data_IF_480508797041
#
_entry.id   IF_480508797041
#
_cell.length_a   1.000
_cell.length_b   1.000
_cell.length_c   1.000
_cell.angle_alpha   90.00
_cell.angle_beta   90.00
_cell.angle_gamma   90.00
#
_symmetry.space_group_name_H-M   'P 1'
#
loop_
_entity.id
_entity.type
_entity.pdbx_description
1 polymer ?
#
# COMPACT_ATOMS: atom_id res chain seq x y z
N UNK A 1 -19.05 2.23 -24.97
CA UNK A 1 -18.05 0.99 -25.76
C UNK A 1 -17.00 1.07 -24.72
N UNK A 2 -16.90 -0.79 -24.52
CA UNK A 2 -15.50 -0.72 -23.13
C UNK A 2 -14.66 -0.43 -24.02
N UNK A 3 -13.68 0.26 -23.52
CA UNK A 3 -12.72 0.58 -23.83
C UNK A 3 -11.70 -0.36 -22.81
N UNK A 4 -11.15 -1.74 -23.65
CA UNK A 4 -9.87 -2.74 -23.35
C UNK A 4 -9.14 -2.05 -22.53
N UNK A 5 -8.86 -2.23 -21.63
CA UNK A 5 -7.44 -2.16 -21.19
C UNK A 5 -6.27 -3.39 -21.24
N UNK A 6 -5.20 -2.30 -21.44
CA UNK A 6 -4.49 -2.92 -22.90
C UNK A 6 -3.41 -3.06 -21.94
N UNK A 7 -2.42 -4.20 -21.37
CA UNK A 7 -1.12 -4.01 -20.59
C UNK A 7 -0.44 -3.74 -21.32
N UNK A 8 0.96 -3.26 -20.86
CA UNK A 8 1.91 -2.51 -21.68
C UNK A 8 2.38 -3.49 -22.60
N UNK A 9 2.37 -4.27 -22.93
CA UNK A 9 2.81 -5.14 -24.12
C UNK A 9 1.70 -4.87 -25.32
N UNK A 10 0.50 -4.70 -24.69
CA UNK A 10 -1.35 -4.15 -26.09
C UNK A 10 -1.82 -4.95 -25.56
N UNK A 11 -2.09 -6.30 -24.76
CA UNK A 11 -2.84 -7.13 -24.37
C UNK A 11 -4.07 -6.47 -23.66
N UNK A 12 -5.19 -7.36 -24.51
CA UNK A 12 -6.49 -6.88 -23.90
C UNK A 12 -6.17 -8.06 -21.79
N UNK A 13 -6.21 -7.22 -20.81
CA UNK A 13 -6.36 -7.74 -19.53
C UNK A 13 -7.90 -7.88 -19.18
N UNK A 14 -8.34 -8.63 -18.97
CA UNK A 14 -9.75 -8.74 -18.48
C UNK A 14 -9.20 -9.15 -16.91
N UNK A 15 -9.59 -7.62 -16.52
CA UNK A 15 -9.46 -7.96 -15.01
C UNK A 15 -10.62 -8.69 -13.92
N UNK A 16 -11.75 -8.73 -14.34
CA UNK A 16 -12.91 -9.77 -14.01
C UNK A 16 -11.82 -11.09 -13.75
N UNK A 17 -11.37 -11.93 -14.55
CA UNK A 17 -10.81 -12.68 -14.75
C UNK A 17 -9.87 -13.28 -13.75
N UNK A 18 -8.84 -12.32 -13.08
CA UNK A 18 -7.72 -11.94 -11.95
C UNK A 18 -8.36 -12.86 -10.71
N UNK A 19 -9.95 -12.22 -10.18
CA UNK A 19 -10.23 -12.33 -9.44
C UNK A 19 -11.25 -14.13 -9.14
N UNK A 20 -11.74 -14.77 -10.49
CA UNK A 20 -11.86 -15.93 -10.85
C UNK A 20 -10.38 -16.63 -10.36
N UNK A 21 -9.07 -16.36 -10.88
CA UNK A 21 -8.07 -17.39 -10.94
C UNK A 21 -7.64 -17.62 -9.76
N UNK A 22 -7.94 -16.34 -8.57
CA UNK A 22 -7.76 -15.96 -7.48
C UNK A 22 -8.30 -17.32 -6.52
N UNK A 23 -9.48 -17.31 -6.89
CA UNK A 23 -10.25 -17.65 -6.09
C UNK A 23 -10.54 -19.64 -6.48
N UNK A 24 -10.21 -19.57 -7.95
CA UNK A 24 -9.60 -21.11 -8.51
C UNK A 24 -8.54 -21.60 -7.68
N UNK A 25 -7.87 -21.14 -7.61
CA UNK A 25 -6.67 -21.45 -6.75
C UNK A 25 -7.02 -21.77 -5.57
N UNK A 26 -7.68 -20.65 -4.75
CA UNK A 26 -8.30 -21.06 -3.26
C UNK A 26 -9.12 -22.20 -3.10
N UNK A 27 -9.91 -22.05 -4.00
CA UNK A 27 -10.82 -23.51 -4.19
C UNK A 27 -10.26 -24.48 -3.98
N UNK A 28 -9.16 -24.43 -5.25
CA UNK A 28 -8.13 -26.07 -5.48
C UNK A 28 -7.43 -26.20 -4.50
N UNK A 29 -7.10 -25.15 -3.43
CA UNK A 29 -6.00 -25.59 -2.18
C UNK A 29 -7.24 -26.49 -1.42
N UNK A 30 -8.24 -25.76 -1.19
CA UNK A 30 -9.59 -26.07 -0.33
C UNK A 30 -10.15 -27.68 -0.14
N UNK A 31 -9.88 -27.81 -1.32
CA UNK A 31 -10.24 -29.41 -1.81
C UNK A 31 -9.54 -30.29 -2.04
N UNK A 32 -8.35 -30.10 -2.17
CA UNK A 32 -7.05 -31.00 -2.37
C UNK A 32 -6.97 -31.90 -0.70
N UNK A 33 -7.09 -33.30 -0.98
CA UNK A 33 -7.38 -33.29 0.41
C UNK A 33 -5.98 -33.83 0.89
N UNK A 34 -5.21 -33.84 0.00
CA UNK A 34 -3.72 -34.19 0.59
C UNK A 34 -2.87 -32.79 1.31
N UNK A 35 -4.05 -31.89 1.16
CA UNK A 35 -3.05 -30.06 1.59
C UNK A 35 -3.81 -30.45 3.20
N UNK A 36 -4.95 -31.18 3.64
CA UNK A 36 -5.85 -30.95 4.33
C UNK A 36 -6.18 -30.10 5.61
N UNK A 37 -6.68 -28.76 4.67
CA UNK A 37 -7.16 -27.44 5.37
C UNK A 37 -8.11 -28.12 5.96
N UNK A 38 -8.01 -27.39 7.45
CA UNK A 38 -9.43 -27.56 8.28
C UNK A 38 -9.33 -29.45 8.57
N UNK A 39 -9.05 -29.97 8.48
CA UNK A 39 -8.84 -31.77 8.39
C UNK A 39 -8.54 -31.88 10.15
N UNK A 40 -7.63 -31.51 11.02
CA UNK A 40 -7.55 -31.78 11.94
C UNK A 40 -7.55 -30.80 13.08
N UNK A 41 -7.12 -30.53 14.27
CA UNK A 41 -7.23 -29.78 14.97
C UNK A 41 -6.51 -28.99 15.28
N UNK A 42 -5.31 -28.72 14.62
CA UNK A 42 -4.52 -27.23 14.32
C UNK A 42 -4.96 -26.15 13.48
N UNK A 43 -5.56 -25.04 13.42
CA UNK A 43 -5.83 -24.34 13.10
C UNK A 43 -5.07 -23.91 11.49
N UNK A 44 -6.13 -24.11 10.80
CA UNK A 44 -5.10 -23.32 9.43
C UNK A 44 -5.48 -22.11 9.03
N UNK A 45 -4.70 -21.14 7.81
CA UNK A 45 -4.47 -19.97 7.45
C UNK A 45 -4.56 -20.04 6.27
N UNK A 46 -5.83 -19.46 5.27
CA UNK A 46 -5.37 -19.30 3.82
C UNK A 46 -6.06 -17.82 3.92
N UNK A 47 -4.98 -17.44 3.44
CA UNK A 47 -4.66 -15.81 2.74
C UNK A 47 -4.94 -15.41 1.62
N UNK A 48 -5.91 -14.94 0.78
CA UNK A 48 -6.54 -14.87 -0.43
C UNK A 48 -6.53 -13.02 -0.86
N UNK A 49 -5.71 -12.45 -1.86
CA UNK A 49 -5.58 -11.33 -2.48
C UNK A 49 -6.39 -11.14 -3.84
N UNK A 50 -7.42 -10.31 -4.30
CA UNK A 50 -7.96 -9.61 -4.44
C UNK A 50 -7.50 -8.34 -5.29
N UNK A 51 -5.75 -8.45 -5.77
CA UNK A 51 -5.17 -7.91 -6.19
C UNK A 51 -5.34 -6.92 -7.65
N UNK A 52 -6.66 -7.34 -8.18
CA UNK A 52 -7.23 -6.98 -9.60
C UNK A 52 -7.71 -5.24 -9.04
N UNK A 53 -8.30 -5.20 -8.49
CA UNK A 53 -9.13 -4.12 -7.98
C UNK A 53 -8.37 -2.75 -7.79
N UNK A 54 -6.91 -3.02 -7.02
CA UNK A 54 -6.15 -1.78 -7.23
C UNK A 54 -5.69 -1.55 -8.49
N UNK A 55 -5.63 -2.41 -9.13
CA UNK A 55 -4.77 -2.39 -10.63
C UNK A 55 -5.99 -1.60 -11.80
N UNK A 56 -7.28 -2.07 -11.47
CA UNK A 56 -8.16 -1.03 -12.34
C UNK A 56 -8.23 0.25 -11.59
N UNK A 57 -8.60 0.35 -10.47
CA UNK A 57 -8.36 1.55 -9.60
C UNK A 57 -7.96 2.92 -10.13
N UNK A 58 -6.12 1.77 -10.39
CA UNK A 58 -4.97 3.12 -10.72
C UNK A 58 -5.33 3.16 -12.07
N UNK A 59 -5.76 2.18 -12.90
CA UNK A 59 -6.05 2.55 -14.50
C UNK A 59 -7.36 3.44 -14.98
N UNK A 60 -8.45 3.08 -14.20
CA UNK A 60 -9.53 4.19 -14.45
C UNK A 60 -10.37 5.06 -13.31
N UNK A 61 -9.85 4.92 -12.38
CA UNK A 61 -10.14 5.84 -11.43
C UNK A 61 -11.22 4.78 -10.44
N UNK A 62 -11.41 4.99 -8.64
CA UNK A 62 -12.41 4.25 -8.13
C UNK A 62 -13.48 4.33 -8.10
N UNK A 63 -13.80 5.33 -8.99
CA UNK A 63 -15.13 5.43 -8.97
C UNK A 63 -16.03 5.33 -10.58
N UNK A 64 -15.15 4.58 -11.39
CA UNK A 64 -15.17 4.36 -12.83
C UNK A 64 -16.15 2.55 -12.67
N UNK A 65 -16.93 2.88 -13.63
CA UNK A 65 -17.63 1.78 -14.08
C UNK A 65 -16.73 0.69 -14.53
N UNK A 66 -16.06 0.44 -14.67
CA UNK A 66 -14.77 -0.55 -14.46
C UNK A 66 -14.07 -1.35 -13.40
N UNK A 67 -14.41 -0.34 -12.23
CA UNK A 67 -13.91 -0.47 -10.67
C UNK A 67 -15.39 -1.58 -10.22
N UNK A 68 -16.54 -0.65 -10.48
CA UNK A 68 -17.89 -1.13 -10.20
C UNK A 68 -17.98 -2.51 -10.54
N UNK A 69 -17.50 -2.86 -12.10
CA UNK A 69 -17.83 -4.54 -12.49
C UNK A 69 -16.96 -5.24 -11.94
N UNK A 70 -15.80 -4.81 -11.56
CA UNK A 70 -14.49 -5.51 -10.72
C UNK A 70 -15.21 -5.99 -9.61
N UNK A 71 -15.82 -4.97 -8.70
CA UNK A 71 -16.19 -5.05 -7.59
C UNK A 71 -17.24 -6.31 -7.14
N UNK A 72 -17.97 -6.05 -8.27
CA UNK A 72 -19.74 -7.27 -8.43
C UNK A 72 -18.80 -8.64 -8.65
N UNK A 73 -17.82 -8.25 -9.65
CA UNK A 73 -17.15 -9.39 -10.02
C UNK A 73 -16.60 -10.89 -8.64
N UNK A 74 -15.67 -10.01 -7.78
CA UNK A 74 -15.27 -9.92 -6.67
C UNK A 74 -16.08 -10.23 -5.41
N UNK A 75 -17.03 -10.02 -5.50
CA UNK A 75 -18.15 -10.28 -4.38
C UNK A 75 -18.61 -11.24 -4.91
N UNK A 76 -18.83 -11.86 -6.18
CA UNK A 76 -19.41 -13.28 -6.60
C UNK A 76 -18.12 -14.12 -6.45
N UNK A 77 -17.56 -14.08 -6.36
CA UNK A 77 -15.90 -14.59 -6.36
C UNK A 77 -16.06 -15.10 -4.89
N UNK A 78 -16.35 -13.93 -3.92
CA UNK A 78 -16.10 -13.97 -2.56
C UNK A 78 -17.20 -15.08 -2.26
N UNK A 79 -18.42 -14.90 -2.50
CA UNK A 79 -19.47 -15.65 -1.86
C UNK A 79 -19.15 -17.21 -3.06
N UNK A 80 -18.58 -17.51 -3.89
CA UNK A 80 -17.92 -18.90 -4.37
C UNK A 80 -17.57 -19.52 -3.49
N UNK A 81 -16.15 -18.69 -3.02
CA UNK A 81 -15.07 -19.39 -1.68
C UNK A 81 -16.25 -19.39 -0.55
N UNK A 82 -16.43 -18.32 -0.32
CA UNK A 82 -17.22 -18.87 1.40
C UNK A 82 -18.16 -20.00 1.19
N UNK A 83 -18.83 -20.19 0.15
CA UNK A 83 -20.01 -21.29 -0.19
C UNK A 83 -18.97 -22.76 -0.05
N UNK A 84 -17.90 -22.54 -0.64
CA UNK A 84 -17.00 -23.76 -0.60
C UNK A 84 -16.50 -24.01 0.53
N UNK A 85 -15.89 -23.16 1.08
CA UNK A 85 -15.67 -23.29 2.86
C UNK A 85 -16.87 -23.76 3.87
N UNK A 86 -18.00 -23.42 3.76
CA UNK A 86 -18.81 -24.30 3.65
C UNK A 86 -19.72 -25.44 3.95
N UNK A 87 -18.61 -25.84 2.65
CA UNK A 87 -19.49 -27.10 1.65
C UNK A 87 -18.13 -28.28 2.47
N UNK A 88 -16.52 -27.91 2.34
CA UNK A 88 -15.57 -28.74 2.48
C UNK A 88 -15.15 -28.60 3.98
N UNK A 89 -14.77 -27.51 4.42
CA UNK A 89 -14.45 -27.36 5.82
C UNK A 89 -15.42 -28.37 6.91
N UNK A 90 -14.60 -28.63 7.82
CA UNK A 90 -15.74 -29.67 8.77
C UNK A 90 -16.09 -28.31 9.66
N UNK A 91 -17.57 -28.56 9.99
CA UNK A 91 -18.12 -27.35 10.75
C UNK A 91 -18.59 -26.37 9.53
N UNK A 92 -18.28 -26.23 8.39
CA UNK A 92 -17.82 -24.89 7.48
C UNK A 92 -18.03 -23.91 8.20
N UNK A 93 -18.68 -22.87 7.53
CA UNK A 93 -18.57 -21.02 8.52
C UNK A 93 -18.86 -21.25 9.65
N UNK A 94 -19.12 -22.20 10.41
CA UNK A 94 -19.45 -22.32 11.60
C UNK A 94 -18.17 -22.34 12.97
N UNK A 95 -17.08 -23.20 12.04
CA UNK A 95 -15.77 -23.53 12.57
C UNK A 95 -14.36 -22.32 12.17
N UNK A 96 -14.95 -21.71 11.14
CA UNK A 96 -14.19 -20.82 10.05
C UNK A 96 -14.33 -19.05 11.10
N UNK A 97 -12.81 -18.88 11.15
CA UNK A 97 -13.06 -17.27 11.08
C UNK A 97 -12.44 -16.83 10.37
N UNK A 98 -12.90 -15.75 9.83
CA UNK A 98 -13.21 -14.82 8.68
C UNK A 98 -12.75 -13.28 9.09
N UNK A 99 -11.57 -12.85 8.58
CA UNK A 99 -11.26 -11.47 8.29
C UNK A 99 -11.07 -10.92 6.83
N UNK A 100 -12.19 -9.80 6.83
CA UNK A 100 -12.16 -9.04 5.51
C UNK A 100 -11.42 -8.00 5.66
N UNK A 101 -10.22 -7.23 4.66
CA UNK A 101 -9.64 -6.46 4.97
C UNK A 101 -8.76 -6.10 3.95
N UNK A 102 -8.56 -4.45 3.48
CA UNK A 102 -8.17 -3.71 2.64
C UNK A 102 -6.82 -3.67 3.38
N UNK A 103 -5.24 -3.27 2.28
CA UNK A 103 -4.18 -3.51 2.29
C UNK A 103 -4.18 -1.51 2.52
N UNK A 104 -4.40 -0.77 1.39
CA UNK A 104 -4.97 0.24 1.59
C UNK A 104 -6.06 1.05 1.02
N UNK A 105 -6.30 2.22 1.29
CA UNK A 105 -7.78 3.02 0.18
C UNK A 105 -6.72 3.65 -0.93
N UNK A 106 -7.99 4.61 -1.69
CA UNK A 106 -7.30 5.19 -2.98
C UNK A 106 -8.20 6.71 -2.78
N UNK A 107 -6.96 7.69 -3.41
CA UNK A 107 -8.31 9.08 -3.87
C UNK A 107 -9.27 8.74 -4.76
N UNK A 108 -10.12 9.72 -4.54
CA UNK A 108 -10.36 10.25 -6.15
C UNK A 108 -9.94 10.64 -7.11
N UNK A 109 -10.08 10.50 -8.59
CA UNK A 109 -9.25 11.64 -9.67
C UNK A 109 -8.90 12.61 -9.33
N UNK A 110 -7.76 13.04 -9.67
CA UNK A 110 -7.76 14.62 -9.58
C UNK A 110 -8.59 15.60 -10.35
N UNK A 111 -9.49 15.22 -11.65
CA UNK A 111 -10.74 16.03 -11.93
C UNK A 111 -11.61 16.07 -11.11
N UNK A 112 -11.96 14.95 -10.63
CA UNK A 112 -13.33 14.99 -9.70
C UNK A 112 -13.07 15.61 -8.31
N UNK A 113 -11.48 15.76 -7.71
CA UNK A 113 -11.34 16.47 -6.91
C UNK A 113 -11.06 17.90 -7.04
N UNK A 114 -10.76 18.31 -8.09
CA UNK A 114 -10.90 19.43 -8.57
C UNK A 114 -12.37 19.92 -8.98
N UNK A 115 -13.15 19.20 -9.13
CA UNK A 115 -14.97 19.52 -9.27
C UNK A 115 -15.33 20.03 -8.12
N UNK A 116 -14.61 19.56 -7.20
CA UNK A 116 -14.86 19.37 -5.51
C UNK A 116 -14.16 20.81 -4.83
N UNK A 117 -13.59 21.42 -6.07
CA UNK A 117 -12.80 23.19 -5.48
C UNK A 117 -11.41 22.40 -4.24
N UNK A 118 -10.85 21.51 -4.70
CA UNK A 118 -10.08 20.69 -4.08
C UNK A 118 -8.85 20.50 -4.90
N UNK A 119 -7.48 21.05 -4.69
CA UNK A 119 -6.57 21.15 -4.68
C UNK A 119 -5.92 19.44 -5.25
N UNK A 120 -5.47 18.97 -6.55
CA UNK A 120 -5.53 17.79 -7.06
C UNK A 120 -4.72 17.72 -8.29
N UNK A 121 -3.73 16.85 -8.58
CA UNK A 121 -2.66 16.50 -9.68
C UNK A 121 -2.26 15.44 -9.66
N UNK A 122 -1.77 14.66 -10.73
CA UNK A 122 -0.62 13.66 -11.12
C UNK A 122 0.81 14.53 -11.28
N UNK A 123 1.45 14.15 -10.43
CA UNK A 123 3.02 14.78 -11.18
C UNK A 123 3.67 13.54 -12.03
N UNK A 124 4.51 13.87 -12.62
CA UNK A 124 5.12 13.01 -13.59
C UNK A 124 6.44 12.99 -12.45
N UNK A 125 6.61 11.73 -11.88
CA UNK A 125 7.84 11.33 -10.94
C UNK A 125 9.44 11.44 -12.04
N UNK A 126 9.48 10.54 -13.20
CA UNK A 126 10.33 10.97 -13.94
C UNK A 126 11.04 12.17 -14.10
N UNK A 127 10.31 13.48 -14.51
CA UNK A 127 10.63 14.36 -14.50
C UNK A 127 10.71 15.41 -13.98
N UNK A 128 10.87 14.89 -12.11
CA UNK A 128 11.36 15.26 -10.80
C UNK A 128 12.91 15.07 -11.06
N UNK A 129 12.78 13.49 -10.71
CA UNK A 129 13.88 13.31 -10.55
C UNK A 129 15.11 13.94 -12.26
N UNK A 130 14.60 14.16 -13.00
CA UNK A 130 15.73 14.54 -13.81
C UNK A 130 15.86 16.05 -13.51
N UNK A 131 15.05 16.42 -13.21
CA UNK A 131 15.26 17.84 -12.50
C UNK A 131 16.31 17.83 -11.11
N UNK A 132 16.03 17.36 -10.32
CA UNK A 132 16.86 17.12 -9.17
C UNK A 132 18.38 16.81 -9.65
N UNK A 133 18.52 15.34 -10.66
CA UNK A 133 19.57 15.09 -11.08
C UNK A 133 20.36 15.80 -11.63
N UNK A 134 19.88 16.61 -12.22
CA UNK A 134 20.47 18.13 -12.95
C UNK A 134 20.81 19.03 -12.18
N UNK A 135 20.55 19.18 -11.04
CA UNK A 135 20.73 20.45 -10.31
C UNK A 135 21.73 19.56 -9.11
N UNK A 136 21.68 18.19 -8.78
CA UNK A 136 22.73 17.64 -7.65
C UNK A 136 24.23 17.49 -8.60
N UNK A 137 23.71 17.28 -9.85
CA UNK A 137 25.29 17.73 -11.00
C UNK A 137 25.41 18.97 -10.97
N UNK A 138 24.97 19.86 -11.43
CA UNK A 138 25.48 21.53 -11.32
C UNK A 138 26.39 21.45 -9.91
N UNK A 139 25.77 21.20 -8.27
CA UNK A 139 25.26 21.80 -7.09
C UNK A 139 27.53 21.11 -6.49
N UNK A 140 27.31 19.69 -7.21
CA UNK A 140 28.24 18.76 -6.73
C UNK A 140 29.43 18.07 -7.77
N UNK A 141 29.13 18.48 -8.87
CA UNK A 141 29.86 17.51 -10.13
C UNK A 141 29.48 16.31 -10.29
N UNK A 142 29.92 15.90 -11.51
CA UNK A 142 29.02 14.73 -12.31
C UNK A 142 29.54 13.13 -11.15
N UNK A 143 29.43 12.65 -11.31
CA UNK A 143 29.61 11.02 -10.46
C UNK A 143 30.18 10.65 -11.32
N UNK A 144 31.54 9.56 -10.72
CA UNK A 144 32.59 9.05 -11.82
C UNK A 144 31.52 7.52 -12.73
N UNK A 145 32.12 7.89 -14.36
CA UNK A 145 31.98 6.91 -15.09
C UNK A 145 30.45 6.61 -15.41
N UNK A 146 30.11 8.55 -15.15
CA UNK A 146 28.17 8.91 -15.59
C UNK A 146 27.81 8.32 -14.67
N UNK A 147 27.60 7.69 -13.24
CA UNK A 147 26.45 7.27 -12.70
C UNK A 147 25.50 8.05 -12.67
N UNK A 148 24.01 8.12 -12.61
CA UNK A 148 23.55 8.59 -12.16
C UNK A 148 23.22 8.95 -10.62
N UNK A 149 22.66 10.41 -10.14
CA UNK A 149 23.13 10.50 -8.44
C UNK A 149 21.74 10.21 -7.90
N UNK A 150 20.46 9.43 -8.64
CA UNK A 150 19.63 9.26 -8.10
C UNK A 150 19.65 7.69 -8.51
N UNK A 151 19.63 6.72 -7.29
CA UNK A 151 19.33 5.07 -8.10
C UNK A 151 18.04 4.91 -8.07
N UNK A 152 17.15 5.18 -7.27
CA UNK A 152 15.44 5.46 -7.39
C UNK A 152 14.93 6.15 -6.90
N UNK A 153 13.57 6.82 -7.54
CA UNK A 153 12.82 7.44 -6.55
C UNK A 153 11.58 6.74 -7.03
N UNK A 154 10.78 5.84 -5.70
CA UNK A 154 9.60 4.84 -5.89
C UNK A 154 8.82 5.60 -5.05
N UNK A 155 7.72 6.34 -5.57
CA UNK A 155 6.28 7.15 -4.26
C UNK A 155 7.41 8.00 -3.62
N UNK A 156 6.49 7.74 -2.35
CA UNK A 156 7.63 8.72 -1.63
C UNK A 156 8.94 8.43 -1.11
N UNK A 157 9.84 7.64 -1.65
CA UNK A 157 11.03 7.20 -1.33
C UNK A 157 12.10 7.01 -2.43
N UNK A 158 13.16 7.97 -2.05
CA UNK A 158 13.78 8.42 -2.72
C UNK A 158 15.71 7.60 -2.32
N UNK A 159 16.20 7.24 -3.06
CA UNK A 159 17.50 6.23 -2.77
C UNK A 159 18.68 7.05 -4.15
N UNK A 160 19.83 7.92 -3.10
CA UNK A 160 20.71 8.16 -3.82
C UNK A 160 21.43 6.99 -4.19
N UNK A 161 22.49 7.24 -5.27
CA UNK A 161 23.40 6.29 -6.16
C UNK A 161 24.36 5.73 -5.11
N UNK A 162 24.23 4.26 -4.45
CA UNK A 162 25.33 3.70 -3.61
C UNK A 162 26.75 4.41 -3.52
N UNK A 163 27.08 4.70 -4.61
CA UNK A 163 28.65 5.64 -4.13
C UNK A 163 28.23 6.76 -3.48
N UNK A 164 27.38 7.51 -3.48
CA UNK A 164 27.16 8.87 -2.36
C UNK A 164 27.03 8.07 -1.24
N UNK A 165 25.48 7.00 -1.38
CA UNK A 165 25.21 6.61 0.01
C UNK A 165 26.57 6.02 1.08
N UNK A 166 27.54 5.48 0.32
CA UNK A 166 28.76 5.19 0.90
C UNK A 166 30.33 5.76 1.01
N UNK A 167 29.38 7.40 0.51
CA UNK A 167 30.54 8.20 1.31
C UNK A 167 30.66 8.42 2.69
N UNK A 168 31.97 9.72 2.60
CA UNK A 168 31.31 9.56 4.49
C UNK A 168 30.54 10.73 5.02
N UNK A 169 30.60 10.56 5.99
CA UNK A 169 29.14 10.79 6.97
C UNK A 169 28.63 12.50 6.43
N UNK A 170 30.05 13.57 6.34
CA UNK A 170 29.44 14.77 6.29
C UNK A 170 29.18 14.71 4.90
N UNK A 171 29.91 14.35 3.77
CA UNK A 171 29.29 14.66 2.11
C UNK A 171 27.90 13.82 1.80
N UNK A 172 27.41 12.73 2.69
CA UNK A 172 26.44 12.59 2.99
C UNK A 172 25.36 12.99 3.27
N UNK A 173 25.27 13.61 4.49
CA UNK A 173 24.54 14.71 4.97
C UNK A 173 24.43 15.88 4.00
N UNK A 174 25.55 16.48 3.57
CA UNK A 174 25.10 17.64 3.13
C UNK A 174 24.47 17.16 1.67
N UNK A 175 24.95 16.59 0.58
CA UNK A 175 23.74 16.35 -0.53
C UNK A 175 22.43 15.90 -0.09
N UNK A 176 21.78 15.08 1.13
CA UNK A 176 20.61 14.52 1.29
C UNK A 176 19.77 16.09 1.87
N UNK A 177 20.74 16.72 2.96
CA UNK A 177 20.07 17.86 2.79
C UNK A 177 20.03 18.91 2.02
N UNK A 178 20.16 19.04 0.37
CA UNK A 178 20.72 19.85 -0.34
C UNK A 178 19.71 19.26 -1.78
N UNK A 179 19.58 18.29 -1.68
CA UNK A 179 18.48 17.49 -1.96
C UNK A 179 16.82 17.42 -1.33
N UNK A 180 16.75 17.64 -0.21
CA UNK A 180 15.79 17.91 0.55
C UNK A 180 15.04 19.48 0.38
N UNK A 181 15.99 20.45 0.86
CA UNK A 181 16.20 21.81 -0.04
C UNK A 181 15.39 22.10 -1.53
N UNK A 182 16.21 21.56 -2.31
CA UNK A 182 16.16 22.07 -3.91
C UNK A 182 14.38 21.27 -4.25
N UNK A 183 14.26 19.69 -3.57
CA UNK A 183 12.57 19.46 -3.48
C UNK A 183 11.94 20.25 -3.55
N UNK A 184 11.88 20.81 -1.75
CA UNK A 184 11.04 21.07 -1.15
C UNK A 184 10.79 22.92 -1.84
N UNK A 185 11.74 23.25 -1.96
CA UNK A 185 11.98 25.05 -2.96
C UNK A 185 11.58 24.43 -4.18
N UNK A 186 11.32 23.91 -4.78
CA UNK A 186 11.41 23.70 -6.39
C UNK A 186 10.01 23.48 -6.77
N UNK A 187 9.56 22.10 -6.11
CA UNK A 187 8.17 21.42 -5.81
C UNK A 187 7.65 21.51 -4.73
N UNK A 188 7.24 22.94 -3.59
CA UNK A 188 6.22 22.73 -2.87
C UNK A 188 5.23 22.67 -3.07
N UNK A 189 4.91 22.82 -4.09
CA UNK A 189 3.08 22.40 -4.45
C UNK A 189 2.62 20.92 -4.96
N UNK A 190 3.81 20.45 -4.69
CA UNK A 190 3.73 18.69 -4.71
C UNK A 190 4.16 18.65 -2.88
N UNK A 191 5.32 18.44 -2.57
CA UNK A 191 5.70 18.09 -1.25
C UNK A 191 5.49 19.00 -0.20
N UNK A 192 4.86 18.36 0.99
CA UNK A 192 4.92 19.70 2.05
C UNK A 192 5.89 19.41 3.19
N UNK A 193 6.57 18.09 3.05
CA UNK A 193 8.06 18.19 3.80
C UNK A 193 8.65 17.04 3.46
N UNK A 194 9.73 17.08 4.33
CA UNK A 194 10.63 15.67 3.76
C UNK A 194 11.29 15.02 4.76
N UNK A 195 11.62 13.67 5.18
CA UNK A 195 12.54 13.10 6.28
C UNK A 195 14.06 12.69 5.19
N UNK A 196 14.95 13.36 5.81
CA UNK A 196 16.84 12.53 5.55
C UNK A 196 16.78 11.47 6.22
N UNK A 197 17.93 10.59 5.98
CA UNK A 197 18.28 9.57 6.71
C UNK A 197 19.22 9.97 7.54
N UNK A 198 19.77 11.26 7.56
CA UNK A 198 20.83 11.54 8.57
C UNK A 198 19.77 12.29 9.94
N UNK A 199 18.82 13.18 9.39
CA UNK A 199 17.61 13.51 10.48
C UNK A 199 17.14 12.47 11.18
N UNK A 200 16.51 11.49 10.60
CA UNK A 200 16.12 10.25 11.53
C UNK A 200 16.74 9.54 12.01
N UNK A 201 18.40 9.01 11.77
CA UNK A 201 19.27 9.21 12.88
C UNK A 201 19.55 9.94 14.06
N UNK A 202 19.18 11.11 13.71
CA UNK A 202 19.24 11.98 14.57
C UNK A 202 17.97 12.40 15.41
N UNK A 203 16.59 11.19 15.42
CA UNK A 203 15.75 11.35 15.87
C UNK A 203 15.05 12.58 15.13
N UNK A 204 15.54 13.23 14.26
CA UNK A 204 14.46 14.47 13.90
C UNK A 204 13.09 14.25 12.74
N UNK A 205 12.37 14.12 12.97
CA UNK A 205 11.03 13.95 12.30
C UNK A 205 10.13 15.07 11.96
N UNK A 206 9.39 14.97 10.98
CA UNK A 206 8.34 16.02 10.18
C UNK A 206 7.39 16.55 11.14
N UNK A 207 6.75 17.16 12.02
CA UNK A 207 5.94 17.43 12.91
C UNK A 207 5.04 16.84 12.81
N UNK A 208 4.04 16.58 13.46
CA UNK A 208 2.52 16.31 13.69
C UNK A 208 1.98 14.90 13.04
N UNK A 209 1.66 14.53 12.64
CA UNK A 209 0.67 13.30 12.36
C UNK A 209 1.32 12.53 11.20
N UNK A 210 2.26 13.17 10.10
CA UNK A 210 3.01 12.38 8.96
C UNK A 210 4.26 12.30 9.67
N UNK A 211 4.63 13.19 10.36
CA UNK A 211 5.60 12.30 11.22
C UNK A 211 5.84 11.22 11.69
N UNK A 212 4.86 11.23 12.95
CA UNK A 212 4.48 10.08 13.36
C UNK A 212 4.23 8.73 12.65
N UNK A 213 3.44 8.82 11.35
CA UNK A 213 2.73 7.42 10.67
C UNK A 213 4.51 7.20 9.77
N UNK A 214 5.17 8.46 9.57
CA UNK A 214 6.55 7.51 8.81
C UNK A 214 7.37 6.80 10.22
N UNK A 215 7.33 7.76 11.62
CA UNK A 215 8.24 7.19 12.34
C UNK A 215 7.61 5.45 11.96
N UNK A 216 6.82 5.02 12.07
CA UNK A 216 5.92 3.74 12.39
C UNK A 216 6.29 3.55 11.41
N UNK A 217 6.91 3.69 9.97
CA UNK A 217 6.47 2.84 8.71
C UNK A 217 8.11 2.61 8.55
N UNK A 218 9.10 3.47 8.64
CA UNK A 218 10.42 3.83 8.31
C UNK A 218 11.36 2.53 8.94
N UNK A 219 12.29 1.49 8.05
CA UNK A 219 12.86 0.71 8.33
C UNK A 219 13.85 1.51 7.80
N UNK A 220 14.70 1.64 8.53
CA UNK A 220 16.25 2.45 8.20
C UNK A 220 17.38 1.70 7.27
N UNK A 221 16.98 0.19 7.34
CA UNK A 221 17.65 0.02 6.21
C UNK A 221 17.37 -0.52 5.19
N UNK A 222 15.36 -0.55 4.78
CA UNK A 222 15.12 -1.12 3.49
C UNK A 222 14.48 0.53 2.78
N UNK A 223 14.72 1.89 3.77
CA UNK A 223 13.69 3.09 2.85
C UNK A 223 14.43 3.83 2.66
N UNK A 224 13.76 4.77 1.46
CA UNK A 224 15.02 5.78 1.01
C UNK A 224 15.54 6.75 2.02
N UNK A 225 16.80 7.03 1.15
CA UNK A 225 17.71 8.25 2.18
C UNK A 225 16.73 9.62 2.59
N UNK A 226 15.99 9.66 1.59
CA UNK A 226 15.11 10.81 1.98
C UNK A 226 13.54 10.22 1.64
N UNK A 227 12.41 10.60 2.49
CA UNK A 227 11.16 10.29 2.28
C UNK A 227 10.29 11.74 1.95
N UNK A 228 9.77 11.76 1.28
CA UNK A 228 9.01 13.14 1.00
C UNK A 228 7.51 12.88 1.44
N UNK A 229 6.74 13.68 2.09
CA UNK A 229 5.59 13.62 2.23
C UNK A 229 4.69 14.58 1.50
N UNK A 230 4.00 14.37 -0.05
CA UNK A 230 2.88 15.04 -0.58
C UNK A 230 1.59 15.50 -0.03
N UNK A 231 1.32 16.97 -0.78
CA UNK A 231 0.58 17.42 -0.16
C UNK A 231 -1.21 16.61 -0.50
N UNK A 232 -1.73 16.90 0.25
CA UNK A 232 -2.96 16.25 -0.11
C UNK A 232 -3.32 16.27 -1.49
N UNK A 233 -4.42 15.02 -2.04
CA UNK A 233 -4.56 15.22 -3.66
C UNK A 233 -3.38 15.52 -4.50
N UNK A 234 -2.43 15.21 -4.26
CA UNK A 234 -0.97 15.44 -5.15
C UNK A 234 -0.51 13.93 -4.97
N UNK A 235 0.14 13.16 -6.24
CA UNK A 235 0.21 12.01 -6.63
C UNK A 235 1.30 12.47 -7.59
N UNK A 236 2.65 11.37 -7.01
CA UNK A 236 3.69 11.28 -7.86
C UNK A 236 3.49 10.19 -8.29
N UNK A 237 3.16 9.78 -9.60
CA UNK A 237 3.15 8.40 -10.25
C UNK A 237 3.47 8.89 -11.65
N UNK A 238 3.77 7.32 -12.40
CA UNK A 238 4.18 7.40 -13.91
C UNK A 238 3.27 8.08 -14.72
N UNK A 239 3.49 8.39 -15.99
CA UNK A 239 2.78 9.06 -16.87
C UNK A 239 1.61 7.52 -17.54
N UNK A 240 0.57 7.97 -17.19
CA UNK A 240 -0.57 6.80 -17.77
C UNK A 240 -1.69 6.77 -16.54
N UNK A 241 -1.11 6.58 -15.33
CA UNK A 241 -1.94 6.11 -13.70
C UNK A 241 -3.09 7.22 -13.43
N UNK A 242 -4.09 7.45 -13.38
CA UNK A 242 -5.29 8.48 -13.08
C UNK A 242 -4.93 8.59 -11.57
N UNK A 243 -4.54 7.58 -10.83
CA UNK A 243 -4.04 8.12 -9.45
C UNK A 243 -3.55 7.25 -8.52
N UNK A 244 -2.54 7.47 -7.48
CA UNK A 244 -2.25 6.57 -6.67
C UNK A 244 -2.55 6.86 -5.00
N UNK A 245 -1.76 6.29 -4.55
CA UNK A 245 -2.03 5.42 -3.14
C UNK A 245 -0.36 5.72 -2.21
N UNK A 246 -0.24 5.35 -1.07
CA UNK A 246 1.34 5.65 -0.55
C UNK A 246 0.83 7.12 0.33
N UNK A 247 -0.07 7.48 0.98
CA UNK A 247 0.59 8.91 1.40
C UNK A 247 0.18 8.51 2.69
N UNK A 248 0.23 9.46 3.89
CA UNK A 248 -0.51 9.44 5.26
C UNK A 248 -2.13 10.43 5.15
N UNK A 249 -2.64 10.51 4.18
CA UNK A 249 -4.06 11.09 4.39
C UNK A 249 -5.41 9.63 4.58
N UNK A 250 -6.37 10.24 5.27
CA UNK A 250 -7.30 9.35 5.20
C UNK A 250 -7.66 8.28 4.18
N UNK A 251 -7.83 9.22 2.84
CA UNK A 251 -8.67 8.55 1.90
C UNK A 251 -7.78 7.27 1.60
N UNK A 252 -6.00 7.20 1.94
CA UNK A 252 -5.65 6.12 1.95
C UNK A 252 -5.22 5.09 2.91
N UNK A 253 -5.83 5.62 3.72
CA UNK A 253 -5.57 5.00 5.66
C UNK A 253 -6.74 3.91 5.98
N UNK A 254 -7.88 4.65 5.33
CA UNK A 254 -9.27 4.06 6.24
C UNK A 254 -9.70 2.71 5.33
N UNK A 255 -9.52 1.91 5.96
CA UNK A 255 -10.19 0.55 5.07
C UNK A 255 -10.89 -0.16 6.01
N UNK A 256 -12.00 -0.91 5.00
CA UNK A 256 -13.01 -2.00 6.13
C UNK A 256 -12.03 -3.04 6.95
N UNK A 257 -12.71 -3.64 8.39
CA UNK A 257 -12.06 -4.26 9.14
C UNK A 257 -13.62 -4.97 9.22
N UNK A 258 -13.56 -6.38 8.93
CA UNK A 258 -14.72 -7.08 8.66
C UNK A 258 -13.97 -8.37 9.65
N UNK A 259 -14.64 -8.68 10.68
CA UNK A 259 -14.48 -10.24 11.32
C UNK A 259 -15.56 -10.99 11.09
N UNK A 260 -15.52 -12.05 11.28
CA UNK A 260 -17.08 -12.87 11.65
C UNK A 260 -16.64 -14.62 12.22
N UNK A 261 -17.08 -15.43 12.40
CA UNK A 261 -17.32 -16.30 12.83
C UNK A 261 -17.25 -16.65 14.33
N UNK A 262 -16.46 -17.93 14.57
CA UNK A 262 -16.39 -18.09 16.12
C UNK A 262 -15.88 -17.38 16.95
N UNK A 263 -16.46 -16.78 17.71
CA UNK A 263 -15.93 -15.74 18.96
C UNK A 263 -15.47 -14.40 18.83
N UNK A 264 -16.62 -14.36 17.44
CA UNK A 264 -16.75 -12.69 16.90
C UNK A 264 -18.50 -12.16 17.17
N UNK A 265 -18.20 -11.46 18.15
CA UNK A 265 -19.58 -10.13 18.30
C UNK A 265 -20.10 -9.59 17.57
N UNK A 266 -21.59 -9.94 17.20
CA UNK A 266 -21.69 -9.36 15.91
C UNK A 266 -22.13 -7.97 16.38
N UNK A 267 -21.66 -6.90 15.26
CA UNK A 267 -22.28 -5.75 15.72
C UNK A 267 -21.57 -4.73 14.69
N UNK A 268 -21.43 -3.35 15.24
CA UNK A 268 -20.47 -2.25 14.22
C UNK A 268 -20.10 -1.62 15.84
N UNK A 269 -18.49 -1.85 15.43
CA UNK A 269 -17.74 -1.43 16.84
C UNK A 269 -17.52 -0.03 16.18
N UNK A 270 -17.36 1.28 17.36
CA UNK A 270 -16.46 2.28 17.07
C UNK A 270 -15.44 2.93 17.59
N UNK A 271 -14.74 1.39 18.37
CA UNK A 271 -13.55 1.96 18.99
C UNK A 271 -12.60 2.13 17.91
N UNK A 272 -11.36 2.56 17.36
CA UNK A 272 -10.77 3.12 16.63
C UNK A 272 -10.05 1.75 16.32
N UNK A 273 -9.71 0.95 15.70
CA UNK A 273 -8.95 -0.36 15.03
C UNK A 273 -7.86 0.11 13.85
N UNK A 274 -6.89 -0.70 13.72
CA UNK A 274 -5.46 -0.06 12.83
C UNK A 274 -5.34 -1.42 12.16
N UNK A 275 -5.06 -1.48 11.15
CA UNK A 275 -4.77 -2.93 10.45
C UNK A 275 -3.71 -3.72 11.27
N UNK A 276 -2.98 -3.44 11.53
CA UNK A 276 -1.57 -4.26 12.35
C UNK A 276 -2.40 -4.90 14.06
N UNK A 277 -3.82 -4.33 13.83
CA UNK A 277 -4.42 -4.97 15.27
C UNK A 277 -4.87 -6.67 14.56
N UNK A 278 -5.12 -7.05 13.69
CA UNK A 278 -5.60 -7.81 12.73
C UNK A 278 -4.81 -8.93 13.29
N UNK A 279 -3.32 -9.39 12.99
CA UNK A 279 -2.99 -10.26 13.57
C UNK A 279 -2.67 -11.15 14.71
N UNK A 280 -2.52 -10.00 15.96
CA UNK A 280 -2.51 -9.99 17.61
C UNK A 280 -3.70 -10.79 17.48
N UNK A 281 -5.07 -10.00 17.27
CA UNK A 281 -6.67 -10.17 17.19
C UNK A 281 -6.83 -12.20 16.94
N UNK A 282 -6.57 -11.63 15.63
CA UNK A 282 -6.06 -13.92 15.20
C UNK A 282 -5.71 -14.65 15.99
N UNK A 283 -4.57 -13.94 16.20
CA UNK A 283 -3.92 -15.17 17.27
C UNK A 283 -4.69 -15.31 18.74
N UNK A 284 -4.36 -14.31 18.93
CA UNK A 284 -5.47 -14.15 20.26
C UNK A 284 -7.09 -15.51 20.07
N UNK A 285 -7.72 -15.37 19.50
CA UNK A 285 -9.02 -16.20 18.72
C UNK A 285 -8.37 -17.97 18.65
N UNK A 286 -7.67 -17.55 17.97
CA UNK A 286 -6.72 -19.23 17.69
C UNK A 286 -6.18 -20.02 18.73
N UNK A 287 -5.72 -18.90 19.72
CA UNK A 287 -5.03 -19.63 21.19
C UNK A 287 -3.55 -19.77 21.15
N UNK A 288 -3.13 -18.89 20.01
CA UNK A 288 -1.57 -19.22 19.74
C UNK A 288 -0.74 -17.64 19.59
N UNK A 289 0.61 -17.53 20.09
CA UNK A 289 1.48 -16.48 20.29
C UNK A 289 1.04 -15.91 18.97
N UNK A 290 1.16 -14.11 19.23
CA UNK A 290 0.94 -13.10 17.66
C UNK A 290 2.30 -13.17 17.49
N UNK A 291 2.51 -12.45 16.46
CA UNK A 291 4.20 -12.75 15.78
C UNK A 291 4.67 -11.47 16.50
N UNK A 292 6.14 -12.33 16.79
CA UNK A 292 7.28 -11.14 17.79
C UNK A 292 6.83 -9.78 17.46
N UNK A 293 7.00 -10.01 15.54
CA UNK A 293 6.74 -8.73 15.79
C UNK A 293 5.79 -7.47 15.43
N UNK A 294 4.58 -8.12 15.97
CA UNK A 294 3.21 -7.50 15.71
C UNK A 294 3.14 -6.55 17.24
N UNK A 295 2.75 -5.33 16.62
CA UNK A 295 2.60 -4.25 17.58
C UNK A 295 1.28 -3.62 17.55
N UNK A 296 0.25 -4.68 16.77
CA UNK A 296 -1.20 -4.00 17.37
C UNK A 296 -1.38 -4.86 18.62
N UNK A 297 -2.34 -4.50 18.98
CA UNK A 297 -3.49 -4.75 20.04
C UNK A 297 -4.46 -5.92 19.80
N UNK A 298 -5.45 -6.43 20.87
CA UNK A 298 -6.13 -7.10 20.39
C UNK A 298 -7.36 -6.59 20.48
N UNK A 299 -8.44 -6.90 19.65
CA UNK A 299 -9.65 -6.50 19.45
C UNK A 299 -10.45 -6.92 20.45
N UNK A 300 -10.52 -6.47 21.24
CA UNK A 300 -11.01 -7.05 22.74
C UNK A 300 -12.60 -7.20 22.60
N UNK A 301 -13.32 -5.77 21.99
CA UNK A 301 -14.46 -5.10 21.81
C UNK A 301 -15.07 -5.81 20.87
N UNK A 302 -14.38 -6.68 19.64
CA UNK A 302 -15.09 -7.43 18.24
C UNK A 302 -14.97 -9.08 19.38
N UNK A 303 -15.02 -9.16 20.23
CA UNK A 303 -15.03 -10.50 20.72
C UNK A 303 -15.62 -11.23 21.49
#
# INVERSE_FOLDING_TARGET
PRRATVDKQGTDVDWSRAAQLTTDAAVALLEEKAIGLGADDAPDVLAVSYSGHDIVAHEHGPQSAELYATTLAEDRELSRLLRTVARVVPGGLGSTLIAFIADHGGPAIPEDLAALGQPARVVDIVELRAKLSAHLERTFGGLSQGRPWIAAWLSASLWLNPAVAASDSARRAEVLAETKRYVLESFGDVYVDASTATERAAGIWPAGRLGEQARNGVVPALSGHVIFFSRPGVFDEKPGDLVSHMTGYSYDRLVPLVLAGPGIAPGIQATPAEVVDLAPTLAFLLGILPPASATGRVLHEAI
#
